data_IF_447408686406
#
_entry.id   IF_447408686406
#
_cell.length_a   1.000
_cell.length_b   1.000
_cell.length_c   1.000
_cell.angle_alpha   90.00
_cell.angle_beta   90.00
_cell.angle_gamma   90.00
#
_symmetry.space_group_name_H-M   'P 1'
#
loop_
_entity.id
_entity.type
_entity.pdbx_description
1 polymer ?
#
# COMPACT_ATOMS: atom_id res chain seq x y z
N UNK A 1 28.85 35.64 22.67
CA UNK A 1 28.97 34.53 22.55
C UNK A 1 27.61 33.96 22.76
N UNK A 2 26.69 34.67 23.65
CA UNK A 2 25.35 33.97 23.44
C UNK A 2 24.37 34.49 22.38
N UNK A 3 24.96 35.60 21.32
CA UNK A 3 24.37 35.43 20.25
C UNK A 3 24.72 34.61 19.05
N UNK A 4 26.01 33.93 19.27
CA UNK A 4 26.88 32.57 18.07
C UNK A 4 25.89 31.46 18.39
N UNK A 5 25.92 31.14 19.68
CA UNK A 5 25.25 29.99 20.46
C UNK A 5 23.46 30.06 19.85
N UNK A 6 22.71 30.60 19.79
CA UNK A 6 21.27 31.53 19.12
C UNK A 6 21.08 30.79 17.65
N UNK A 7 22.20 31.99 17.11
CA UNK A 7 22.49 32.22 16.26
C UNK A 7 22.89 30.59 15.63
N UNK A 8 23.59 29.62 16.03
CA UNK A 8 24.05 28.71 15.20
C UNK A 8 22.61 27.27 15.70
N UNK A 9 21.73 27.44 16.58
CA UNK A 9 20.66 26.67 16.85
C UNK A 9 19.78 26.91 15.91
N UNK A 10 19.76 28.32 15.93
CA UNK A 10 18.29 29.19 14.63
C UNK A 10 18.77 28.38 12.95
N UNK A 11 20.20 28.26 13.12
CA UNK A 11 20.28 27.76 11.83
C UNK A 11 19.82 26.44 11.64
N UNK A 12 20.35 25.45 12.45
CA UNK A 12 20.24 23.84 13.09
C UNK A 12 18.82 23.76 12.65
N UNK A 13 17.51 24.15 13.30
CA UNK A 13 16.75 23.90 13.52
C UNK A 13 16.35 24.65 11.82
N UNK A 14 16.57 25.48 11.09
CA UNK A 14 16.12 25.73 10.00
C UNK A 14 16.55 24.26 9.06
N UNK A 15 17.65 23.88 8.95
CA UNK A 15 18.07 22.54 8.53
C UNK A 15 17.84 21.43 9.02
N UNK A 16 17.06 21.05 10.09
CA UNK A 16 16.26 20.42 10.09
C UNK A 16 14.96 19.93 9.72
N UNK A 17 14.45 21.66 9.73
CA UNK A 17 13.08 21.43 9.42
C UNK A 17 13.10 21.43 7.43
N UNK A 18 14.09 22.21 6.96
CA UNK A 18 14.26 21.87 5.65
C UNK A 18 14.18 19.93 5.26
N UNK A 19 15.08 19.27 5.88
CA UNK A 19 15.40 18.17 5.42
C UNK A 19 13.81 17.32 6.22
N UNK A 20 13.58 17.52 6.78
CA UNK A 20 12.09 16.96 7.61
C UNK A 20 10.75 17.16 6.35
N UNK A 21 10.80 18.23 5.85
CA UNK A 21 10.27 18.50 5.07
C UNK A 21 10.14 18.07 3.36
N UNK A 22 11.32 18.04 3.37
CA UNK A 22 12.04 16.99 2.07
C UNK A 22 11.42 14.94 2.00
N UNK A 23 12.04 15.09 3.42
CA UNK A 23 11.63 13.38 3.78
C UNK A 23 9.77 13.62 3.19
N UNK A 24 9.33 14.24 3.91
CA UNK A 24 7.65 14.04 4.24
C UNK A 24 7.58 14.68 2.43
N UNK A 25 7.81 14.99 1.50
CA UNK A 25 7.56 15.75 0.34
C UNK A 25 7.56 14.13 -0.48
N UNK A 26 8.73 13.37 -0.31
CA UNK A 26 9.45 12.11 -0.93
C UNK A 26 7.95 10.97 -0.09
N UNK A 27 7.39 10.84 0.91
CA UNK A 27 6.26 10.31 1.30
C UNK A 27 5.72 10.76 0.69
N UNK A 28 5.25 11.86 0.40
CA UNK A 28 3.72 12.56 -0.66
C UNK A 28 3.40 11.37 -1.78
N UNK A 29 5.04 11.90 -2.54
CA UNK A 29 4.81 11.15 -3.73
C UNK A 29 5.00 9.77 -4.00
N UNK A 30 5.40 8.75 -2.78
CA UNK A 30 5.62 7.09 -3.10
C UNK A 30 3.64 7.18 -2.30
N UNK A 31 3.10 8.15 -1.65
CA UNK A 31 1.77 7.63 -1.10
C UNK A 31 0.78 7.87 -2.50
N UNK A 32 0.89 9.19 -3.26
CA UNK A 32 0.06 9.08 -4.71
C UNK A 32 0.63 8.05 -5.71
N UNK A 33 1.48 7.35 -5.58
CA UNK A 33 2.18 6.32 -6.57
C UNK A 33 1.52 4.96 -5.87
N UNK A 34 1.48 4.68 -4.72
CA UNK A 34 0.72 3.61 -3.75
C UNK A 34 -0.88 3.78 -4.19
N UNK A 35 -1.59 5.09 -3.61
CA UNK A 35 -3.14 4.70 -4.18
C UNK A 35 -3.44 4.63 -5.62
N UNK A 36 -2.79 5.13 -6.68
CA UNK A 36 -2.78 4.30 -8.13
C UNK A 36 -2.40 3.32 -8.08
N UNK A 37 -1.15 2.46 -7.42
CA UNK A 37 -1.43 1.08 -8.04
C UNK A 37 -2.45 0.57 -7.16
N UNK A 38 -2.89 0.72 -6.34
CA UNK A 38 -3.95 0.37 -5.62
C UNK A 38 -5.22 0.54 -6.04
N UNK A 39 -5.80 1.81 -6.94
CA UNK A 39 -6.58 1.45 -8.11
C UNK A 39 -6.52 0.83 -8.93
N UNK A 40 -5.14 0.35 -9.89
CA UNK A 40 -5.01 -0.73 -11.03
C UNK A 40 -5.54 -2.04 -10.22
N UNK A 41 -5.05 -2.25 -9.29
CA UNK A 41 -5.47 -3.34 -8.62
C UNK A 41 -6.81 -3.85 -8.62
N UNK A 42 -7.41 -2.49 -8.17
CA UNK A 42 -8.65 -3.10 -7.90
C UNK A 42 -9.77 -3.01 -8.98
N UNK A 43 -9.38 -1.86 -10.20
CA UNK A 43 -9.50 -2.26 -11.64
C UNK A 43 -9.81 -3.36 -12.14
N UNK A 44 -8.91 -4.15 -11.91
CA UNK A 44 -7.91 -5.51 -12.30
C UNK A 44 -9.42 -6.42 -11.28
N UNK A 45 -9.43 -6.24 -9.95
CA UNK A 45 -10.27 -7.34 -9.59
C UNK A 45 -11.88 -7.15 -9.93
N UNK A 46 -12.34 -6.27 -10.36
CA UNK A 46 -13.58 -5.72 -11.05
C UNK A 46 -13.67 -7.00 -12.70
N UNK A 47 -12.56 -6.35 -13.38
CA UNK A 47 -12.41 -7.22 -14.84
C UNK A 47 -12.56 -8.34 -14.22
N UNK A 48 -12.09 -9.47 -13.20
CA UNK A 48 -11.54 -10.78 -12.64
C UNK A 48 -12.59 -11.35 -12.24
N UNK A 49 -13.68 -9.58 -11.62
CA UNK A 49 -15.22 -10.21 -10.48
C UNK A 49 -16.55 -10.43 -12.24
N UNK A 50 -16.32 -9.79 -13.52
CA UNK A 50 -16.77 -9.53 -14.37
C UNK A 50 -16.74 -11.24 -15.10
N UNK A 51 -15.22 -11.66 -14.89
CA UNK A 51 -14.78 -13.11 -15.73
C UNK A 51 -15.70 -13.75 -14.96
N UNK A 52 -15.57 -14.28 -13.91
CA UNK A 52 -16.22 -14.76 -13.09
C UNK A 52 -17.41 -15.07 -13.05
N UNK A 53 -18.37 -14.04 -12.80
CA UNK A 53 -20.00 -13.80 -13.35
C UNK A 53 -19.81 -14.36 -14.26
N UNK A 54 -19.43 -14.19 -15.01
CA UNK A 54 -19.92 -14.64 -16.68
C UNK A 54 -19.52 -16.16 -16.97
N UNK A 55 -18.34 -16.57 -16.30
CA UNK A 55 -18.93 -18.28 -16.12
C UNK A 55 -18.52 -19.21 -15.04
N UNK A 56 -19.48 -18.10 -14.32
CA UNK A 56 -19.92 -19.22 -12.77
C UNK A 56 -18.89 -19.12 -11.95
N UNK A 57 -18.16 -18.71 -11.85
CA UNK A 57 -16.46 -19.04 -10.61
C UNK A 57 -16.90 -18.81 -9.75
N UNK A 58 -16.57 -18.84 -8.53
CA UNK A 58 -16.75 -18.56 -7.37
C UNK A 58 -15.71 -17.01 -6.77
N UNK A 59 -16.24 -16.56 -6.37
CA UNK A 59 -15.22 -15.04 -6.21
C UNK A 59 -14.19 -15.77 -4.80
N UNK A 60 -14.07 -16.23 -3.86
CA UNK A 60 -13.03 -16.47 -2.89
C UNK A 60 -12.38 -17.67 -3.44
N UNK A 61 -11.09 -17.98 -4.08
CA UNK A 61 -10.67 -18.98 -3.79
C UNK A 61 -9.18 -19.16 -3.03
N UNK A 62 -9.14 -19.86 -1.91
CA UNK A 62 -8.59 -20.14 -1.05
C UNK A 62 -6.89 -20.38 -1.17
N UNK A 63 -6.99 -21.25 -2.54
CA UNK A 63 -5.62 -21.70 -2.87
C UNK A 63 -4.89 -20.49 -3.46
N UNK A 64 -5.58 -19.69 -4.70
CA UNK A 64 -4.61 -18.69 -4.73
C UNK A 64 -4.96 -17.41 -3.84
N UNK A 65 -5.32 -17.36 -2.72
CA UNK A 65 -5.17 -16.16 -1.66
C UNK A 65 -3.98 -16.67 -0.76
N UNK A 66 -4.08 -17.95 -0.86
CA UNK A 66 -2.86 -18.23 0.36
C UNK A 66 -1.33 -18.56 -0.72
N UNK A 67 -1.13 -18.56 -1.70
CA UNK A 67 -0.28 -18.45 -2.90
C UNK A 67 0.15 -16.97 -3.02
N UNK A 68 -0.83 -15.96 -3.31
CA UNK A 68 -0.08 -14.40 -3.07
C UNK A 68 0.42 -13.87 -1.94
N UNK A 69 -0.48 -14.69 -0.53
CA UNK A 69 0.06 -13.98 1.12
C UNK A 69 1.43 -14.70 0.98
N UNK A 70 1.59 -16.35 0.97
CA UNK A 70 3.03 -16.77 0.94
C UNK A 70 4.24 -15.67 0.14
N UNK A 71 3.62 -15.56 -1.08
CA UNK A 71 4.84 -14.90 -2.42
C UNK A 71 5.36 -13.29 -1.31
N UNK A 72 4.26 -12.80 -0.49
CA UNK A 72 4.20 -11.11 -0.48
C UNK A 72 5.02 -11.41 0.95
N UNK A 73 4.94 -11.97 1.98
CA UNK A 73 5.10 -12.12 2.85
C UNK A 73 6.90 -12.60 2.56
N UNK A 74 7.54 -13.20 1.69
CA UNK A 74 9.01 -13.39 1.37
C UNK A 74 9.51 -12.38 0.81
N UNK A 75 8.64 -11.75 -0.11
CA UNK A 75 9.42 -10.38 -1.14
C UNK A 75 8.72 -9.41 -0.11
N UNK A 76 8.12 -9.26 1.18
CA UNK A 76 7.92 -8.48 1.77
C UNK A 76 9.50 -8.05 3.21
N UNK A 77 9.77 -9.23 3.14
CA UNK A 77 11.04 -9.87 3.99
C UNK A 77 12.46 -8.90 3.34
N UNK A 78 12.41 -9.16 2.13
CA UNK A 78 13.71 -8.32 1.29
C UNK A 78 13.53 -7.32 1.13
N UNK A 79 12.17 -6.82 1.69
CA UNK A 79 12.02 -5.30 1.38
C UNK A 79 12.22 -4.37 2.68
N UNK A 80 11.75 -5.35 3.63
CA UNK A 80 12.60 -5.02 4.88
C UNK A 80 11.01 -4.66 5.79
N UNK A 81 10.13 -5.36 5.19
CA UNK A 81 8.67 -5.40 5.65
C UNK A 81 8.62 -6.20 6.72
N UNK A 82 8.06 -6.59 7.62
CA UNK A 82 7.89 -7.11 8.74
C UNK A 82 6.50 -8.06 8.33
N UNK A 83 6.41 -9.58 8.49
CA UNK A 83 5.16 -10.44 8.35
C UNK A 83 4.16 -10.03 8.40
N UNK A 84 4.09 -9.25 9.86
CA UNK A 84 3.05 -9.14 10.45
C UNK A 84 2.36 -8.06 10.01
N UNK A 85 2.87 -7.00 9.45
CA UNK A 85 2.76 -6.07 8.47
C UNK A 85 2.10 -6.51 6.86
N UNK A 86 2.74 -6.91 6.35
CA UNK A 86 2.04 -7.67 5.34
C UNK A 86 1.11 -8.57 5.13
N UNK A 87 0.81 -9.36 6.14
CA UNK A 87 -0.38 -9.80 6.13
C UNK A 87 -1.53 -8.99 6.49
N UNK A 88 -1.50 -7.86 7.30
CA UNK A 88 -2.43 -7.04 7.76
C UNK A 88 -2.77 -6.44 6.37
N UNK A 89 -2.25 -5.89 5.53
CA UNK A 89 -1.97 -5.03 4.15
C UNK A 89 -2.56 -5.79 3.56
N UNK A 90 -2.21 -7.14 3.07
CA UNK A 90 -2.59 -7.99 2.02
C UNK A 90 -4.34 -8.06 2.48
N UNK A 91 -4.71 -8.71 3.45
CA UNK A 91 -5.74 -8.83 3.76
C UNK A 91 -7.02 -7.71 3.79
N UNK A 92 -6.62 -7.04 4.01
CA UNK A 92 -7.02 -5.19 3.89
C UNK A 92 -7.37 -5.78 2.18
N UNK A 93 -6.33 -5.46 1.03
CA UNK A 93 -6.65 -5.36 0.01
C UNK A 93 -7.48 -6.57 -0.73
N UNK A 94 -6.90 -7.90 -0.15
CA UNK A 94 -8.02 -9.19 -0.56
C UNK A 94 -9.78 -8.56 -0.45
N UNK A 95 -9.85 -7.87 0.69
CA UNK A 95 -11.27 -7.76 1.34
C UNK A 95 -11.43 -6.58 0.36
N UNK A 96 -10.99 -6.15 0.28
CA UNK A 96 -11.57 -4.65 -0.77
C UNK A 96 -11.52 -5.19 -2.36
N UNK A 97 -10.86 -6.23 -2.49
CA UNK A 97 -10.84 -7.19 -4.17
C UNK A 97 -12.05 -8.40 -4.22
N UNK A 98 -12.73 -8.77 -2.97
CA UNK A 98 -13.62 -9.69 -2.71
C UNK A 98 -15.18 -8.78 -2.39
N UNK A 99 -14.70 -7.15 -2.14
CA UNK A 99 -15.79 -6.52 -2.21
C UNK A 99 -16.26 -6.32 -3.59
N UNK A 100 -15.30 -5.71 -3.93
CA UNK A 100 -15.53 -4.87 -5.70
C UNK A 100 -15.83 -6.40 -6.39
N UNK A 101 -15.74 -7.77 -6.53
CA UNK A 101 -15.77 -8.84 -7.41
C UNK A 101 -17.45 -8.82 -6.96
N UNK A 102 -17.84 -9.07 -5.64
CA UNK A 102 -19.26 -9.41 -5.26
C UNK A 102 -20.24 -7.94 -5.70
N UNK A 103 -20.09 -6.94 -5.38
CA UNK A 103 -20.69 -5.74 -6.56
C UNK A 103 -21.12 -6.37 -7.48
N UNK A 104 -20.34 -6.47 -8.82
CA UNK A 104 -20.22 -6.96 -9.82
C UNK A 104 -21.36 -8.15 -10.23
N UNK A 105 -20.89 -9.14 -9.57
CA UNK A 105 -21.87 -10.76 -9.59
C UNK A 105 -23.20 -10.42 -8.74
N UNK A 106 -23.09 -9.53 -7.74
CA UNK A 106 -24.49 -9.16 -7.69
C UNK A 106 -25.09 -8.15 -8.09
N UNK A 107 -25.13 -7.57 -9.06
CA UNK A 107 -25.69 -6.92 -10.25
C UNK A 107 -26.20 -7.43 -11.34
#
# INVERSE_FOLDING_TARGET
MLYSFLFLRLKLDYFYTHFLNNLRAQIDIVDQTLLDTLGKRMKTAVEIGTLKRDNNVAVLQNKRWNEILGKMILEGQERNLSEEFILRVFKAIHQESINQQEKIINS
#
